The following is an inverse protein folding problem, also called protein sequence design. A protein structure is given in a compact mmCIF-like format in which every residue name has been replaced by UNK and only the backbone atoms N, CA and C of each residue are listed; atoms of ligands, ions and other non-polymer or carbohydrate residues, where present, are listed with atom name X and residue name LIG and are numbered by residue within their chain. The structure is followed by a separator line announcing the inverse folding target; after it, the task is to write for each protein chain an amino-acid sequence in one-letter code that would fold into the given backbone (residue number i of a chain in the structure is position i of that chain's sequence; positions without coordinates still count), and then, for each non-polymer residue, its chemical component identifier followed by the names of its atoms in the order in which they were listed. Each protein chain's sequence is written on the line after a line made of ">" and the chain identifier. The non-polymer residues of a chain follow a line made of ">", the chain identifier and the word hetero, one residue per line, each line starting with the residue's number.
data_IF_849983119807
#
_entry.id   IF_849983119807
#
_cell.length_a   1.000
_cell.length_b   1.000
_cell.length_c   1.000
_cell.angle_alpha   90.00
_cell.angle_beta   90.00
_cell.angle_gamma   90.00
#
_symmetry.space_group_name_H-M   'P 1'
#
loop_
_entity.id
_entity.type
_entity.pdbx_description
1 polymer ?
#
# COMPACT_ATOMS: atom_id res chain seq x y z
N UNK A 1 -22.97 -4.31 -17.37
CA UNK A 1 -21.37 -4.55 -16.89
C UNK A 1 -21.29 -4.00 -15.87
N UNK A 2 -20.66 -4.24 -14.59
CA UNK A 2 -20.54 -3.38 -13.65
C UNK A 2 -19.24 -4.16 -12.48
N UNK A 3 -18.22 -4.91 -13.45
CA UNK A 3 -17.41 -5.61 -12.82
C UNK A 3 -16.05 -5.30 -12.32
N UNK A 4 -15.89 -3.83 -12.02
CA UNK A 4 -14.94 -2.93 -11.37
C UNK A 4 -14.40 -3.51 -10.40
N UNK A 5 -15.17 -3.75 -9.22
CA UNK A 5 -14.52 -4.18 -8.31
C UNK A 5 -13.92 -5.82 -8.20
N UNK A 6 -14.73 -6.30 -8.83
CA UNK A 6 -13.76 -7.79 -8.86
C UNK A 6 -12.71 -7.90 -9.81
N UNK A 7 -12.70 -7.12 -10.53
CA UNK A 7 -11.18 -6.73 -11.70
C UNK A 7 -10.59 -6.26 -10.70
N UNK A 8 -10.64 -5.46 -10.06
CA UNK A 8 -9.50 -4.82 -9.37
C UNK A 8 -9.02 -5.84 -8.13
N UNK A 9 -9.88 -6.50 -7.66
CA UNK A 9 -9.19 -7.57 -6.63
C UNK A 9 -8.48 -8.13 -6.95
N UNK A 10 -8.62 -9.27 -8.65
CA UNK A 10 -7.98 -10.15 -9.34
C UNK A 10 -6.66 -9.36 -9.69
N UNK A 11 -6.42 -8.17 -10.38
CA UNK A 11 -5.26 -7.36 -10.19
C UNK A 11 -4.39 -7.65 -8.99
N UNK A 12 -4.89 -7.41 -7.74
CA UNK A 12 -4.18 -7.18 -6.45
C UNK A 12 -3.97 -8.76 -5.94
N UNK A 13 -4.37 -9.50 -6.79
CA UNK A 13 -4.22 -11.03 -6.60
C UNK A 13 -2.83 -11.20 -7.16
N UNK A 14 -3.21 -11.01 -8.38
CA UNK A 14 -2.16 -11.19 -9.43
C UNK A 14 -0.71 -10.50 -8.95
N UNK A 15 -0.48 -9.66 -8.72
CA UNK A 15 0.48 -8.67 -8.02
C UNK A 15 0.88 -9.17 -6.65
N UNK A 16 0.16 -9.76 -5.84
CA UNK A 16 0.70 -10.24 -4.53
C UNK A 16 1.40 -11.93 -4.58
N UNK A 17 0.43 -12.12 -6.13
CA UNK A 17 1.60 -13.72 -6.11
C UNK A 17 2.43 -13.66 -7.15
N UNK A 18 2.95 -12.21 -7.28
CA UNK A 18 4.26 -12.19 -8.38
C UNK A 18 5.68 -12.26 -7.15
N UNK A 19 5.81 -13.05 -6.49
CA UNK A 19 7.04 -13.67 -5.74
C UNK A 19 7.85 -13.81 -6.22
N UNK A 20 8.11 -13.53 -7.64
CA UNK A 20 9.58 -14.01 -8.65
C UNK A 20 9.94 -12.54 -8.94
N UNK A 21 9.80 -11.43 -8.45
CA UNK A 21 10.37 -9.91 -8.37
C UNK A 21 11.16 -9.40 -7.10
N UNK A 22 12.24 -10.29 -6.53
CA UNK A 22 13.69 -10.10 -6.23
C UNK A 22 14.11 -8.37 -6.07
N UNK A 23 14.42 -7.70 -4.85
CA UNK A 23 14.95 -6.30 -4.91
C UNK A 23 16.15 -6.37 -5.78
N UNK A 24 16.22 -7.35 -5.69
CA UNK A 24 18.21 -7.51 -6.54
C UNK A 24 17.67 -7.39 -8.15
N UNK A 25 16.25 -8.08 -8.65
CA UNK A 25 16.10 -7.57 -10.11
C UNK A 25 15.74 -6.06 -9.94
N UNK A 26 15.46 -5.42 -9.81
CA UNK A 26 15.20 -3.99 -8.89
C UNK A 26 16.34 -3.35 -9.07
N UNK A 27 17.16 -3.75 -8.61
CA UNK A 27 19.07 -3.46 -8.54
C UNK A 27 19.53 -3.39 -10.04
N UNK A 28 19.35 -4.40 -10.21
CA UNK A 28 20.03 -4.51 -11.82
C UNK A 28 19.00 -3.27 -12.67
N UNK A 29 18.16 -3.18 -13.12
CA UNK A 29 17.54 -2.51 -13.52
C UNK A 29 17.21 -0.84 -13.15
N UNK A 30 17.43 -0.82 -11.87
CA UNK A 30 17.15 0.66 -11.16
C UNK A 30 18.78 1.27 -10.73
N UNK A 31 19.15 0.29 -10.28
CA UNK A 31 20.24 0.70 -9.21
C UNK A 31 21.35 1.58 -9.49
N UNK A 32 22.15 1.77 -10.96
CA UNK A 32 22.78 2.78 -11.41
C UNK A 32 22.51 3.79 -11.97
N UNK A 33 21.23 3.95 -11.84
CA UNK A 33 20.59 4.90 -12.55
C UNK A 33 20.73 6.08 -11.70
N UNK A 34 21.05 7.35 -12.62
CA UNK A 34 20.89 8.81 -11.38
C UNK A 34 19.48 8.47 -11.15
N UNK A 35 19.35 9.06 -9.86
CA UNK A 35 18.14 9.17 -8.73
C UNK A 35 17.24 10.03 -9.77
N UNK A 36 15.81 9.55 -10.31
CA UNK A 36 15.45 9.85 -11.32
C UNK A 36 14.70 11.62 -10.70
N UNK A 37 15.57 12.45 -11.22
CA UNK A 37 15.46 14.19 -10.99
C UNK A 37 13.76 14.17 -10.77
N UNK A 38 13.03 14.13 -11.06
CA UNK A 38 11.58 13.63 -10.49
C UNK A 38 11.03 13.50 -9.05
N UNK A 39 11.82 12.61 -8.77
CA UNK A 39 11.31 12.36 -7.54
C UNK A 39 12.16 12.63 -6.36
N UNK A 40 12.85 13.97 -6.44
CA UNK A 40 13.45 14.91 -5.73
C UNK A 40 11.77 15.35 -4.86
N UNK A 41 10.92 15.63 -5.60
CA UNK A 41 9.38 16.36 -5.05
C UNK A 41 8.67 15.18 -4.18
N UNK A 42 8.90 13.66 -4.23
CA UNK A 42 8.22 12.67 -3.85
C UNK A 42 8.59 12.39 -2.58
N UNK A 43 8.15 13.10 -1.54
CA UNK A 43 8.75 12.50 0.32
C UNK A 43 7.75 12.57 0.88
N UNK A 44 7.55 12.41 2.20
CA UNK A 44 6.37 12.56 3.31
C UNK A 44 5.95 13.80 3.63
N UNK A 45 7.26 14.60 3.00
CA UNK A 45 7.48 16.21 4.37
C UNK A 45 5.79 16.84 4.10
N UNK A 46 5.23 17.52 4.79
CA UNK A 46 4.13 17.82 5.18
C UNK A 46 3.14 17.06 5.15
N UNK A 47 3.54 15.82 5.74
CA UNK A 47 2.57 13.94 6.21
C UNK A 47 2.51 14.65 7.45
N UNK A 48 4.12 14.91 8.82
CA UNK A 48 3.96 14.73 9.50
C UNK A 48 5.16 16.06 9.94
N UNK A 49 4.74 16.44 11.28
CA UNK A 49 5.64 17.24 11.86
C UNK A 49 7.70 16.32 12.31
N UNK A 50 8.44 17.28 12.12
CA UNK A 50 9.78 16.34 12.15
C UNK A 50 9.95 15.97 14.29
N UNK A 51 10.30 14.33 13.62
CA UNK A 51 10.44 13.70 15.04
C UNK A 51 8.82 12.85 15.10
N UNK A 52 7.86 13.41 14.56
CA UNK A 52 6.25 12.59 14.66
C UNK A 52 6.29 11.33 14.01
N UNK A 53 5.83 10.17 14.87
CA UNK A 53 5.37 9.17 13.95
C UNK A 53 4.90 9.15 12.71
N UNK A 54 5.40 8.93 11.95
CA UNK A 54 4.95 9.08 10.32
C UNK A 54 3.74 8.08 10.34
N UNK A 55 3.56 6.77 10.74
CA UNK A 55 2.16 5.82 10.60
C UNK A 55 1.21 6.26 11.48
N UNK A 56 1.13 7.21 12.76
CA UNK A 56 0.28 7.69 13.54
C UNK A 56 -0.39 9.13 12.56
N UNK A 57 0.54 9.69 12.04
CA UNK A 57 0.68 10.82 11.22
C UNK A 57 -0.77 10.47 10.41
N UNK A 58 -0.08 9.55 9.88
CA UNK A 58 -0.89 9.41 8.59
C UNK A 58 -2.71 8.46 8.77
N UNK A 59 -2.78 7.69 10.06
CA UNK A 59 -4.03 7.52 10.24
C UNK A 59 -4.84 8.36 10.76
N UNK A 60 -4.15 9.46 11.58
CA UNK A 60 -5.06 10.31 11.95
C UNK A 60 -5.60 11.29 10.47
N UNK A 61 -4.76 11.53 9.91
CA UNK A 61 -5.30 12.07 7.94
C UNK A 61 -6.38 11.38 7.63
N UNK A 62 -6.36 10.09 7.72
CA UNK A 62 -7.13 9.28 7.02
C UNK A 62 -8.78 9.33 7.47
N UNK A 63 -7.98 9.42 9.43
CA UNK A 63 -10.02 9.71 10.00
C UNK A 63 -10.40 10.85 9.96
N UNK A 64 -9.78 12.06 9.49
CA UNK A 64 -10.20 13.37 8.99
C UNK A 64 -11.11 13.24 7.94
N UNK A 65 -10.20 12.73 7.23
CA UNK A 65 -11.05 12.23 5.63
C UNK A 65 -11.71 11.39 5.81
N UNK A 66 -11.69 10.78 6.86
CA UNK A 66 -13.53 10.13 6.33
C UNK A 66 -13.23 8.31 5.68
N UNK A 67 -11.40 8.14 5.44
CA UNK A 67 -10.88 7.49 5.02
C UNK A 67 -10.55 5.95 5.90
N UNK A 68 -10.57 6.35 7.15
CA UNK A 68 -10.28 5.07 7.91
C UNK A 68 -11.19 4.43 8.17
N UNK A 69 -11.03 2.94 7.81
CA UNK A 69 -12.07 1.96 8.11
C UNK A 69 -12.34 1.69 9.19
N UNK A 70 -13.92 1.75 9.79
CA UNK A 70 -13.52 1.28 11.15
C UNK A 70 -14.00 -0.39 10.95
N UNK A 71 -14.24 -0.66 10.41
CA UNK A 71 -14.32 -2.22 10.33
C UNK A 71 -12.78 -2.82 10.24
N UNK A 72 -11.90 -2.58 10.08
CA UNK A 72 -10.52 -2.60 10.76
C UNK A 72 -9.83 -3.95 9.73
N UNK A 73 -9.80 -3.72 8.01
CA UNK A 73 -9.28 -4.77 7.71
C UNK A 73 -7.93 -4.50 7.17
N UNK A 74 -6.99 -5.36 6.79
CA UNK A 74 -5.52 -5.30 6.88
C UNK A 74 -5.34 -6.02 4.92
N UNK A 75 -4.32 -4.77 4.18
CA UNK A 75 -4.37 -4.76 2.99
C UNK A 75 -4.51 -6.30 2.22
N UNK A 76 -4.01 -7.30 3.34
CA UNK A 76 -4.49 -8.67 3.07
C UNK A 76 -5.61 -9.54 3.09
N UNK A 77 -6.46 -8.84 4.36
CA UNK A 77 -7.98 -9.13 3.98
C UNK A 77 -8.59 -8.48 2.76
N UNK A 78 -8.37 -7.59 2.22
CA UNK A 78 -8.65 -7.07 1.19
C UNK A 78 -8.38 -7.80 0.37
N UNK A 79 -6.93 -8.32 -0.31
CA UNK A 79 -6.85 -9.12 -1.63
C UNK A 79 -7.18 -10.58 -1.63
N UNK A 80 -7.07 -11.40 -0.07
CA UNK A 80 -7.38 -12.86 0.17
C UNK A 80 -9.09 -12.90 0.44
N UNK A 81 -9.49 -11.59 1.08
CA UNK A 81 -10.78 -11.83 1.73
C UNK A 81 -10.51 -11.96 3.34
N UNK A 82 -11.78 -10.92 3.91
CA UNK A 82 -11.87 -11.38 5.37
C UNK A 82 -11.79 -12.75 5.54
N UNK A 83 -10.79 -13.19 5.99
CA UNK A 83 -11.14 -14.43 6.56
C UNK A 83 -11.83 -14.99 8.04
N UNK A 84 -13.15 -15.57 7.65
CA UNK A 84 -14.71 -15.40 8.66
C UNK A 84 -13.03 -16.43 10.20
N UNK A 85 -12.76 -15.95 11.58
CA UNK A 85 -12.37 -16.21 12.60
C UNK A 85 -13.70 -17.63 12.63
N UNK A 86 -14.19 -18.76 12.36
CA UNK A 86 -15.06 -19.40 12.86
C UNK A 86 -14.60 -19.59 14.56
N UNK A 87 -15.11 -19.07 15.45
CA UNK A 87 -14.98 -19.30 16.75
C UNK A 87 -15.27 -20.62 17.25
N UNK A 88 -14.08 -21.30 17.63
CA UNK A 88 -14.64 -22.94 18.08
C UNK A 88 -14.80 -22.97 19.33
#
# INVERSE_FOLDING_TARGET
>A
MNQQPDDAVEVLRAVWAADDQDRADLDEVCGTQKPCKNMKHVSFDGLAEPGTDLRSAWRERLEREGKLSSSGGTVRDLVLGRQESTPS
#
